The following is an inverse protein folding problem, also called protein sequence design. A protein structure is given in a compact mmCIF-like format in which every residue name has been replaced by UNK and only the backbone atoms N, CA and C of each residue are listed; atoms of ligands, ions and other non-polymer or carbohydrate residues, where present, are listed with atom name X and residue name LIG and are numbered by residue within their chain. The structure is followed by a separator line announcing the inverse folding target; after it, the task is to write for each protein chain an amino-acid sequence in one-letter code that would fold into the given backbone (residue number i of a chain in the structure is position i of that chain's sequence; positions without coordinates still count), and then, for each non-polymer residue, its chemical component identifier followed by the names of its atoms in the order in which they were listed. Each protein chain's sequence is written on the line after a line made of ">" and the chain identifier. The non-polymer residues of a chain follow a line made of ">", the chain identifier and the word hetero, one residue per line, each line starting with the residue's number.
data_IF_971439962714
#
_entry.id   IF_971439962714
#
_cell.length_a   1.000
_cell.length_b   1.000
_cell.length_c   1.000
_cell.angle_alpha   90.00
_cell.angle_beta   90.00
_cell.angle_gamma   90.00
#
_symmetry.space_group_name_H-M   'P 1'
#
loop_
_entity.id
_entity.type
_entity.pdbx_description
1 polymer ?
#
# COMPACT_ATOMS: atom_id res chain seq x y z
N UNK A 1 2.15 8.52 -15.15
CA UNK A 1 1.06 7.82 -14.39
C UNK A 1 0.95 8.39 -13.11
N UNK A 2 -0.44 8.21 -12.15
CA UNK A 2 -0.44 8.71 -11.07
C UNK A 2 -1.20 7.37 -10.48
N UNK A 3 -0.76 7.45 -9.00
CA UNK A 3 -1.35 6.71 -7.79
C UNK A 3 -1.99 7.41 -6.73
N UNK A 4 -3.15 7.23 -5.95
CA UNK A 4 -3.51 7.60 -5.36
C UNK A 4 -3.57 6.65 -3.70
N UNK A 5 -2.96 6.88 -2.71
CA UNK A 5 -2.72 6.62 -1.69
C UNK A 5 -3.84 6.80 -0.50
N UNK A 6 -4.72 6.17 0.34
CA UNK A 6 -4.87 5.81 1.44
C UNK A 6 -4.32 6.62 2.19
N UNK A 7 -5.15 7.66 3.83
CA UNK A 7 -4.47 8.05 4.68
C UNK A 7 -3.88 6.35 5.88
N UNK A 8 -2.94 6.49 6.41
CA UNK A 8 -2.13 5.78 7.26
C UNK A 8 -3.62 5.40 7.89
N UNK A 9 -3.99 3.72 8.10
CA UNK A 9 -4.85 3.55 9.19
C UNK A 9 -4.62 3.55 10.73
N UNK A 10 -3.48 3.15 10.90
CA UNK A 10 -2.90 3.43 11.98
C UNK A 10 -2.93 5.03 12.75
N UNK A 11 -3.70 5.33 13.65
CA UNK A 11 -3.53 6.51 14.34
C UNK A 11 -3.84 6.75 15.48
N UNK A 12 -2.65 7.60 16.28
CA UNK A 12 -3.01 7.39 17.81
C UNK A 12 -4.48 7.49 18.23
N UNK A 13 -5.42 8.30 17.46
CA UNK A 13 -6.85 8.74 18.06
C UNK A 13 -7.92 7.46 17.99
N UNK A 14 -8.25 7.36 19.08
CA UNK A 14 -9.26 6.12 19.68
C UNK A 14 -10.25 6.34 18.20
N UNK A 15 -10.19 4.28 17.88
CA UNK A 15 -11.73 4.56 16.93
C UNK A 15 -12.40 3.94 17.29
N UNK A 16 -13.39 3.58 16.78
CA UNK A 16 -14.55 2.35 17.31
C UNK A 16 -14.03 1.37 15.97
N UNK A 17 -14.39 0.02 16.34
CA UNK A 17 -14.36 -1.19 15.59
C UNK A 17 -14.75 -2.68 15.70
N UNK A 18 -15.10 -3.48 15.18
CA UNK A 18 -15.59 -4.83 15.64
C UNK A 18 -14.16 -5.81 15.43
N UNK A 19 -14.37 -6.87 16.53
CA UNK A 19 -12.91 -7.85 17.12
C UNK A 19 -13.85 -8.73 16.18
N UNK A 20 -12.86 -9.76 15.63
CA UNK A 20 -13.45 -11.17 14.56
C UNK A 20 -14.46 -12.05 14.98
N UNK A 21 -15.08 -11.70 16.26
CA UNK A 21 -16.33 -12.46 16.47
C UNK A 21 -17.58 -11.27 16.33
N UNK A 22 -17.20 -10.47 16.18
CA UNK A 22 -18.14 -9.21 15.63
C UNK A 22 -18.80 -8.24 16.57
N UNK A 23 -18.08 -8.32 18.10
CA UNK A 23 -18.28 -7.37 18.99
C UNK A 23 -18.03 -6.44 18.64
N UNK A 24 -18.28 -5.35 19.06
CA UNK A 24 -18.01 -3.80 19.09
C UNK A 24 -16.68 -3.48 19.96
N UNK A 25 -16.01 -2.92 19.88
CA UNK A 25 -14.89 -2.12 20.65
C UNK A 25 -14.07 -1.20 20.40
N UNK A 26 -13.37 -0.18 21.29
CA UNK A 26 -12.29 0.74 21.00
C UNK A 26 -11.21 0.11 21.04
N UNK A 27 -10.36 0.45 19.92
CA UNK A 27 -9.01 0.39 19.01
C UNK A 27 -8.45 1.63 19.24
N UNK A 28 -7.48 1.57 20.31
CA UNK A 28 -6.19 2.46 20.29
C UNK A 28 -4.55 2.15 19.47
N UNK A 29 -4.14 2.38 19.06
CA UNK A 29 -2.72 2.25 18.09
C UNK A 29 -2.19 2.20 19.31
N UNK A 30 -1.09 1.92 19.73
CA UNK A 30 0.35 2.19 20.66
C UNK A 30 1.46 2.43 19.18
N UNK A 31 2.82 3.09 19.70
CA UNK A 31 3.76 3.21 19.09
C UNK A 31 4.08 4.31 18.15
N UNK A 32 5.08 4.38 17.29
CA UNK A 32 5.23 5.00 16.39
C UNK A 32 4.36 4.82 14.76
N UNK A 33 3.96 5.02 14.13
CA UNK A 33 2.97 4.62 12.86
C UNK A 33 3.81 6.16 11.86
N UNK A 34 3.69 5.80 9.95
CA UNK A 34 4.49 6.66 9.43
C UNK A 34 3.10 7.60 9.60
N UNK A 35 2.97 9.22 9.53
CA UNK A 35 2.24 9.80 9.41
C UNK A 35 1.23 9.96 7.86
N UNK A 36 2.31 9.57 7.05
CA UNK A 36 2.09 9.36 5.33
C UNK A 36 2.73 8.18 4.76
N UNK A 37 1.90 7.22 4.68
CA UNK A 37 2.54 6.19 3.71
C UNK A 37 2.98 5.82 2.26
N UNK A 38 2.75 7.13 1.80
CA UNK A 38 3.16 7.46 0.32
C UNK A 38 4.33 7.77 0.02
N UNK A 39 4.79 8.89 0.94
CA UNK A 39 6.19 8.10 0.92
C UNK A 39 7.10 7.49 0.58
N UNK A 40 6.75 6.45 1.62
CA UNK A 40 7.53 5.38 0.97
C UNK A 40 6.91 4.32 0.35
N UNK A 41 5.51 4.50 -0.06
CA UNK A 41 4.85 3.91 -1.47
C UNK A 41 4.86 4.20 -2.96
N UNK A 42 5.94 5.38 -2.71
CA UNK A 42 6.31 5.96 -4.29
C UNK A 42 7.63 4.94 -5.13
N UNK A 43 8.98 4.61 -3.67
CA UNK A 43 9.58 3.82 -4.60
C UNK A 43 9.06 2.63 -5.15
N UNK A 44 8.29 2.29 -4.40
CA UNK A 44 7.43 0.44 -4.56
C UNK A 44 6.77 0.70 -6.04
N UNK A 45 6.21 1.97 -5.91
CA UNK A 45 5.05 2.06 -7.23
C UNK A 45 6.02 1.89 -8.71
N UNK A 46 7.29 2.23 -8.22
CA UNK A 46 8.34 3.08 -9.20
C UNK A 46 9.17 1.80 -9.72
N UNK A 47 9.47 0.67 -9.08
CA UNK A 47 10.00 -0.35 -8.89
C UNK A 47 8.76 -1.30 -9.72
N UNK A 48 7.76 -1.32 -9.19
CA UNK A 48 6.75 -2.29 -9.86
C UNK A 48 6.61 -1.73 -11.05
N UNK A 49 6.50 -0.65 -11.34
CA UNK A 49 6.43 -0.38 -12.77
C UNK A 49 7.82 -0.86 -13.74
N UNK A 50 8.85 -0.33 -13.44
CA UNK A 50 9.88 -1.48 -13.94
C UNK A 50 9.57 -2.58 -14.04
N UNK A 51 9.30 -3.39 -13.04
CA UNK A 51 8.98 -4.64 -13.25
C UNK A 51 7.88 -5.15 -14.44
N UNK A 52 7.01 -4.71 -14.40
CA UNK A 52 5.87 -4.43 -15.28
C UNK A 52 6.42 -4.59 -17.21
N UNK A 53 7.50 -2.85 -17.33
CA UNK A 53 7.78 -2.56 -18.62
C UNK A 53 8.50 -3.41 -18.79
N UNK A 54 9.75 -4.45 -17.88
CA UNK A 54 10.57 -5.23 -18.40
C UNK A 54 10.27 -6.16 -19.14
N UNK A 55 9.02 -6.87 -18.05
CA UNK A 55 8.18 -8.14 -18.92
C UNK A 55 7.50 -8.07 -19.46
N UNK A 56 6.60 -7.13 -20.44
CA UNK A 56 6.14 -6.33 -21.76
C UNK A 56 7.27 -6.75 -22.41
N UNK A 57 8.39 -6.12 -22.21
CA UNK A 57 9.17 -5.85 -23.45
C UNK A 57 9.67 -7.30 -23.36
N UNK A 58 10.02 -8.48 -22.18
CA UNK A 58 10.74 -9.76 -22.88
C UNK A 58 9.74 -10.91 -23.44
N UNK A 59 8.60 -10.21 -22.93
CA UNK A 59 6.71 -10.95 -24.06
C UNK A 59 7.03 -10.73 -25.38
N UNK A 60 7.61 -9.36 -25.47
CA UNK A 60 7.42 -9.02 -27.01
C UNK A 60 8.47 -9.28 -27.96
N UNK A 61 9.88 -9.83 -27.65
CA UNK A 61 11.15 -10.01 -27.70
C UNK A 61 10.55 -11.82 -28.24
N UNK A 62 10.04 -12.07 -27.05
CA UNK A 62 9.91 -14.27 -27.59
C UNK A 62 8.52 -14.11 -27.99
N UNK A 63 7.76 -13.20 -28.63
CA UNK A 63 7.16 -13.39 -29.66
C UNK A 63 7.71 -12.66 -31.10
N UNK A 64 8.46 -11.96 -31.07
CA UNK A 64 8.90 -11.16 -32.68
C UNK A 64 10.46 -11.03 -32.96
N UNK A 65 11.22 -11.69 -31.76
CA UNK A 65 12.82 -11.83 -32.04
C UNK A 65 13.44 -12.97 -32.12
#
# INVERSE_FOLDING_TARGET
>A
ARVAFKPTSSILTLRQTVTRDGAETDLRTRGRHDPCVALRGVPVVEAMAACVLADAMLRHRAQVG
#
